data_IF_159114036546
#
_entry.id   IF_159114036546
#
_cell.length_a   1.000
_cell.length_b   1.000
_cell.length_c   1.000
_cell.angle_alpha   90.00
_cell.angle_beta   90.00
_cell.angle_gamma   90.00
#
_symmetry.space_group_name_H-M   'P 1'
#
loop_
_entity.id
_entity.type
_entity.pdbx_description
1 polymer ?
#
# COMPACT_ATOMS: atom_id res chain seq x y z
N UNK A 1 27.77 0.71 15.00
CA UNK A 1 26.85 1.35 15.21
C UNK A 1 27.53 3.32 15.78
N UNK A 2 29.04 3.48 16.41
CA UNK A 2 29.67 4.59 16.95
C UNK A 2 29.54 5.11 15.26
N UNK A 3 30.43 4.84 14.16
CA UNK A 3 30.11 5.81 12.96
C UNK A 3 28.79 6.56 12.53
N UNK A 4 27.59 5.23 12.60
CA UNK A 4 26.34 5.87 12.13
C UNK A 4 25.64 7.19 13.36
N UNK A 5 25.72 7.00 14.42
CA UNK A 5 25.49 8.11 15.60
C UNK A 5 26.34 9.32 14.94
N UNK A 6 27.90 8.95 14.94
CA UNK A 6 28.85 10.20 14.44
C UNK A 6 27.83 10.86 13.02
N UNK A 7 27.53 10.25 12.47
CA UNK A 7 26.90 10.84 10.96
C UNK A 7 25.69 11.57 11.24
N UNK A 8 25.02 10.83 11.84
CA UNK A 8 23.64 11.71 12.01
C UNK A 8 23.91 12.46 12.98
N UNK A 9 24.97 12.94 14.02
CA UNK A 9 24.99 14.61 14.93
C UNK A 9 25.88 14.91 13.71
N UNK A 10 26.75 15.21 12.40
CA UNK A 10 27.25 15.70 12.07
C UNK A 10 26.32 16.56 11.34
N UNK A 11 25.08 15.83 10.56
CA UNK A 11 24.12 16.69 10.09
C UNK A 11 23.37 17.45 11.04
N UNK A 12 22.91 16.73 11.83
CA UNK A 12 22.19 18.60 12.95
C UNK A 12 23.71 19.76 13.05
N UNK A 13 24.72 19.36 13.58
CA UNK A 13 25.55 20.07 13.41
C UNK A 13 25.69 21.30 12.49
N UNK A 14 25.75 20.44 10.96
CA UNK A 14 25.71 21.13 9.70
C UNK A 14 24.24 22.34 9.69
N UNK A 15 23.31 21.76 9.87
CA UNK A 15 21.83 22.76 10.03
C UNK A 15 22.32 23.62 11.31
N UNK A 16 22.97 23.42 11.86
CA UNK A 16 23.10 24.96 13.14
C UNK A 16 24.38 25.88 12.99
N UNK A 17 25.17 25.03 11.95
CA UNK A 17 26.44 26.24 11.54
C UNK A 17 25.61 27.07 10.63
N UNK A 18 24.49 26.97 9.82
CA UNK A 18 23.81 27.88 8.92
C UNK A 18 22.86 29.03 9.76
N UNK A 19 23.15 29.22 10.99
CA UNK A 19 23.12 30.31 11.81
C UNK A 19 23.74 30.79 12.46
N UNK A 20 25.17 31.07 12.33
CA UNK A 20 26.12 32.09 12.79
C UNK A 20 25.69 33.30 12.21
N UNK A 21 24.90 34.38 12.35
CA UNK A 21 24.92 35.25 11.45
C UNK A 21 26.11 36.45 11.20
N UNK A 22 26.93 36.42 10.23
CA UNK A 22 27.99 37.36 10.19
C UNK A 22 27.21 38.50 10.02
N UNK A 23 27.07 39.34 10.68
CA UNK A 23 26.78 41.14 11.02
C UNK A 23 27.62 42.16 9.91
N UNK A 24 26.84 41.91 8.24
CA UNK A 24 26.48 42.65 7.15
C UNK A 24 26.20 43.86 7.54
N UNK A 25 26.54 44.86 6.81
CA UNK A 25 26.05 46.26 6.89
C UNK A 25 24.99 46.45 6.37
N UNK A 26 23.79 47.04 6.93
CA UNK A 26 22.38 47.60 6.93
C UNK A 26 22.55 47.80 5.36
N UNK A 27 21.79 46.85 4.91
CA UNK A 27 21.09 46.56 2.75
C UNK A 27 19.53 46.92 3.94
N UNK A 28 18.99 47.95 3.24
CA UNK A 28 17.51 48.38 3.51
C UNK A 28 16.55 47.32 3.12
N UNK A 29 16.04 47.22 4.53
CA UNK A 29 14.87 46.25 4.57
C UNK A 29 13.79 46.61 3.65
N UNK A 30 14.19 46.03 2.71
CA UNK A 30 12.79 45.25 1.47
C UNK A 30 11.61 44.79 2.37
N UNK A 31 10.83 46.07 2.61
CA UNK A 31 9.81 45.38 2.91
C UNK A 31 8.88 43.80 2.79
N UNK A 32 9.24 43.05 3.39
CA UNK A 32 9.45 41.63 3.05
C UNK A 32 7.45 41.42 2.34
N UNK A 33 6.98 41.27 1.49
CA UNK A 33 5.84 41.06 1.22
C UNK A 33 5.03 40.10 2.10
N UNK A 34 3.85 40.75 2.73
CA UNK A 34 3.44 39.86 3.84
C UNK A 34 2.06 38.66 3.06
N UNK A 35 2.71 37.64 3.65
CA UNK A 35 1.92 36.17 3.39
C UNK A 35 1.11 35.79 4.24
N UNK A 36 0.53 36.39 5.31
CA UNK A 36 -0.38 36.14 6.52
C UNK A 36 -1.62 35.51 6.10
N UNK A 37 -1.88 36.06 4.92
CA UNK A 37 -3.02 35.74 4.08
C UNK A 37 -3.20 33.77 3.47
N UNK A 38 -1.74 33.97 3.44
CA UNK A 38 -1.85 33.00 2.63
C UNK A 38 -1.56 31.34 3.81
N UNK A 39 -0.76 31.49 4.81
CA UNK A 39 -0.73 30.71 5.54
C UNK A 39 -1.87 30.19 6.78
N UNK A 40 -1.25 29.00 7.08
CA UNK A 40 -2.63 28.38 8.24
C UNK A 40 -2.35 28.96 9.75
N UNK A 41 -3.59 29.46 9.85
CA UNK A 41 -3.62 30.14 11.39
C UNK A 41 -4.35 28.68 12.31
N UNK A 42 -4.64 28.67 13.50
CA UNK A 42 -4.78 28.25 14.84
C UNK A 42 -6.32 28.15 14.32
N UNK A 43 -6.87 26.91 14.29
CA UNK A 43 -8.13 26.82 13.81
C UNK A 43 -8.55 26.13 12.44
N UNK A 44 -7.32 26.58 11.59
CA UNK A 44 -7.62 26.16 10.09
C UNK A 44 -7.99 24.32 9.95
N UNK A 45 -8.59 24.09 9.37
CA UNK A 45 -8.62 22.35 8.76
C UNK A 45 -8.39 22.43 7.71
N UNK A 46 -7.36 21.16 7.37
CA UNK A 46 -6.37 21.16 5.88
C UNK A 46 -7.25 19.56 5.11
N UNK A 47 -7.69 19.73 4.27
CA UNK A 47 -7.37 18.39 3.64
C UNK A 47 -6.62 18.51 2.36
N UNK A 48 -5.82 17.06 2.16
CA UNK A 48 -4.39 16.82 1.41
C UNK A 48 -4.82 15.86 0.45
N UNK A 49 -4.45 15.77 -0.27
CA UNK A 49 -4.42 14.87 -1.53
C UNK A 49 -2.53 14.49 -2.23
N UNK A 50 -2.27 13.29 -2.65
CA UNK A 50 -0.91 12.73 -3.20
C UNK A 50 -1.08 13.55 -4.21
N UNK A 51 -0.65 14.17 -5.22
CA UNK A 51 0.32 14.04 -6.34
C UNK A 51 1.21 13.66 -7.35
N UNK A 52 1.42 12.36 -6.51
CA UNK A 52 2.44 11.29 -7.49
C UNK A 52 1.82 10.66 -8.26
N UNK A 53 0.66 10.61 -8.11
CA UNK A 53 -0.26 10.23 -9.68
C UNK A 53 0.41 11.13 -10.33
N UNK A 54 -0.24 12.42 -10.44
CA UNK A 54 0.33 13.54 -11.55
C UNK A 54 1.86 13.47 -12.18
N UNK A 55 2.60 13.57 -10.97
CA UNK A 55 4.19 13.18 -11.16
C UNK A 55 4.46 12.44 -11.88
N UNK A 56 4.27 10.93 -11.53
CA UNK A 56 4.64 10.10 -12.12
C UNK A 56 4.01 10.09 -13.65
N UNK A 57 2.75 10.39 -14.14
CA UNK A 57 2.04 11.01 -15.46
C UNK A 57 3.18 11.79 -16.29
N UNK A 58 3.25 13.16 -15.53
CA UNK A 58 4.24 14.06 -16.56
C UNK A 58 5.10 13.19 -16.65
N UNK A 59 5.83 12.44 -15.70
CA UNK A 59 7.32 12.44 -15.74
C UNK A 59 7.41 10.92 -16.81
N UNK A 60 6.73 10.18 -17.27
CA UNK A 60 6.21 9.22 -18.01
C UNK A 60 6.54 9.52 -19.04
N UNK A 61 5.78 10.88 -19.75
CA UNK A 61 5.08 11.91 -20.78
C UNK A 61 7.07 12.09 -21.68
N UNK A 62 7.90 12.36 -20.48
CA UNK A 62 9.29 12.27 -20.91
C UNK A 62 9.96 11.29 -20.90
N UNK A 63 9.67 10.09 -20.52
CA UNK A 63 10.19 8.89 -21.00
C UNK A 63 9.92 7.77 -21.57
N UNK A 64 8.69 8.42 -22.49
CA UNK A 64 8.47 7.87 -23.38
C UNK A 64 7.74 6.51 -22.93
N UNK A 65 7.25 6.57 -21.38
CA UNK A 65 6.81 5.58 -20.95
C UNK A 65 5.09 5.31 -20.83
N UNK A 66 4.57 4.12 -21.62
CA UNK A 66 3.45 4.40 -21.93
C UNK A 66 2.37 3.90 -20.67
N UNK A 67 2.83 3.24 -20.03
CA UNK A 67 2.58 2.47 -18.55
C UNK A 67 2.23 3.55 -17.59
N UNK A 68 1.02 4.30 -17.73
CA UNK A 68 0.20 5.48 -16.58
C UNK A 68 -0.16 4.41 -15.91
N UNK A 69 -0.15 4.07 -14.73
CA UNK A 69 -0.67 3.62 -14.09
C UNK A 69 -1.36 4.42 -12.70
N UNK A 70 -2.14 4.74 -12.24
CA UNK A 70 -2.94 5.52 -11.04
C UNK A 70 -2.48 4.90 -9.84
N UNK A 71 -1.50 3.95 -9.74
CA UNK A 71 -1.03 3.16 -8.61
C UNK A 71 -0.52 4.02 -7.79
N UNK A 72 -1.19 4.48 -6.56
CA UNK A 72 -0.28 5.01 -5.82
C UNK A 72 -1.18 6.41 -4.96
N UNK A 73 -2.48 7.01 -5.40
CA UNK A 73 -2.75 7.91 -4.76
C UNK A 73 -2.97 7.71 -3.10
N UNK A 74 -1.85 6.83 -2.38
CA UNK A 74 -1.93 7.15 -0.88
C UNK A 74 -1.04 8.39 -0.75
N UNK A 75 -2.04 9.13 -0.04
CA UNK A 75 -1.06 9.82 1.13
C UNK A 75 -0.27 8.89 1.87
N UNK A 76 1.06 9.78 2.09
CA UNK A 76 1.76 8.86 3.17
C UNK A 76 1.35 9.29 4.75
N UNK A 77 1.85 8.33 4.88
CA UNK A 77 2.96 7.26 5.06
C UNK A 77 2.14 6.11 4.95
N UNK A 78 2.55 5.05 3.72
CA UNK A 78 1.92 4.38 3.00
C UNK A 78 2.42 2.90 3.43
N UNK A 79 2.00 1.88 4.50
CA UNK A 79 2.46 0.95 5.17
C UNK A 79 1.53 0.17 5.22
N UNK A 80 0.30 -0.07 4.20
CA UNK A 80 -0.73 -1.20 3.98
C UNK A 80 0.20 -2.11 3.38
N UNK A 81 0.40 -3.74 4.12
CA UNK A 81 0.46 -4.71 3.45
C UNK A 81 0.20 -4.75 1.52
N UNK A 82 -1.03 -4.43 1.31
CA UNK A 82 -1.60 -4.18 0.04
C UNK A 82 -1.66 -2.60 -0.47
N UNK A 83 -1.23 -2.43 -1.31
CA UNK A 83 -1.29 -0.81 -2.03
C UNK A 83 -2.68 -0.56 -1.78
N UNK A 84 -3.31 0.88 -0.78
CA UNK A 84 -3.91 1.75 -0.94
C UNK A 84 -4.49 2.18 -2.48
N UNK A 85 -5.77 2.01 -2.96
CA UNK A 85 -6.19 2.73 -3.85
C UNK A 85 -6.66 3.73 -3.77
N UNK A 86 -7.13 4.48 -2.61
CA UNK A 86 -7.61 6.31 -1.77
C UNK A 86 -6.76 6.29 -0.95
N UNK A 87 -6.42 7.67 -0.02
CA UNK A 87 -6.21 8.09 0.69
C UNK A 87 -6.22 9.36 0.60
N UNK A 88 -6.89 9.78 2.30
CA UNK A 88 -7.22 11.18 2.54
C UNK A 88 -6.35 11.26 3.71
N UNK A 89 -5.59 12.82 3.61
CA UNK A 89 -5.13 13.57 4.63
C UNK A 89 -5.85 14.49 4.57
N UNK A 90 -6.02 14.80 6.49
CA UNK A 90 -6.88 15.75 7.56
C UNK A 90 -5.71 15.98 7.79
N UNK A 91 -5.70 18.01 8.24
CA UNK A 91 -4.89 18.45 9.25
C UNK A 91 -5.15 19.66 9.92
N UNK A 92 -5.52 19.31 11.16
CA UNK A 92 -5.94 20.60 12.15
C UNK A 92 -4.53 21.56 13.06
N UNK A 93 -4.71 22.78 12.38
CA UNK A 93 -4.25 23.25 12.95
C UNK A 93 -3.99 23.94 14.84
N UNK A 94 -3.40 23.12 15.62
CA UNK A 94 -3.56 23.11 17.24
C UNK A 94 -3.25 25.10 17.21
N UNK A 95 -2.06 25.21 16.21
CA UNK A 95 -1.31 26.78 16.54
C UNK A 95 -0.63 26.88 15.07
N UNK A 96 -0.46 28.19 14.61
CA UNK A 96 0.04 28.76 13.54
C UNK A 96 1.41 27.72 12.83
N UNK A 97 2.00 26.98 14.17
CA UNK A 97 2.70 26.16 13.71
C UNK A 97 2.98 24.45 14.00
N UNK A 98 1.84 24.45 14.31
CA UNK A 98 1.58 22.87 14.68
C UNK A 98 0.51 22.50 14.42
N UNK A 99 0.39 21.65 13.93
CA UNK A 99 -1.17 20.79 13.25
C UNK A 99 -0.96 18.96 13.93
N UNK A 100 -2.80 18.96 13.99
CA UNK A 100 -2.62 17.13 14.06
C UNK A 100 -2.62 17.13 13.04
N UNK A 101 -2.05 15.77 12.41
CA UNK A 101 -2.51 15.34 10.78
C UNK A 101 -3.13 13.83 11.01
N UNK A 102 -3.99 13.30 10.58
CA UNK A 102 -4.58 11.67 10.12
C UNK A 102 -4.65 11.38 8.55
N UNK A 103 -3.99 10.64 8.67
CA UNK A 103 -3.99 10.15 7.00
C UNK A 103 -4.43 8.82 7.11
N UNK A 104 -5.68 8.41 6.63
CA UNK A 104 -6.96 7.30 5.85
C UNK A 104 -6.41 6.66 4.83
N UNK A 105 -6.12 5.39 4.96
CA UNK A 105 -6.23 4.77 3.75
C UNK A 105 -6.73 3.35 3.29
N UNK A 106 -7.85 3.20 2.32
CA UNK A 106 -8.27 1.88 2.33
C UNK A 106 -8.08 1.19 0.89
N UNK A 107 -7.93 0.40 0.41
CA UNK A 107 -8.18 -0.30 -0.71
C UNK A 107 -9.05 -1.49 -0.61
N UNK A 108 -9.34 -1.89 -2.07
CA UNK A 108 -10.32 -2.66 -2.30
C UNK A 108 -10.01 -3.33 -3.28
N UNK A 109 -9.29 -4.24 -3.72
CA UNK A 109 -9.05 -4.51 -5.25
C UNK A 109 -9.83 -6.44 -5.54
N UNK A 110 -10.90 -6.42 -6.21
CA UNK A 110 -11.64 -7.85 -6.63
C UNK A 110 -11.36 -8.10 -8.17
N UNK A 111 -10.94 -8.99 -8.71
CA UNK A 111 -10.92 -9.31 -9.68
C UNK A 111 -10.84 -11.09 -10.07
N UNK A 112 -11.59 -11.27 -11.15
CA UNK A 112 -11.64 -12.33 -11.79
C UNK A 112 -11.13 -13.00 -12.95
N UNK A 113 -10.74 -13.55 -13.13
CA UNK A 113 -10.01 -14.47 -14.62
C UNK A 113 -10.84 -15.23 -14.95
N UNK A 114 -11.22 -15.39 -16.20
CA UNK A 114 -12.41 -16.88 -16.52
C UNK A 114 -11.56 -17.27 -18.11
N UNK A 115 -11.05 -18.65 -18.32
CA UNK A 115 -10.88 -19.38 -19.38
C UNK A 115 -11.88 -20.46 -19.48
N UNK A 116 -12.32 -20.39 -20.86
CA UNK A 116 -12.29 -21.65 -21.27
C UNK A 116 -11.73 -23.25 -21.45
N UNK A 117 -12.40 -24.63 -21.18
CA UNK A 117 -11.13 -25.81 -20.83
C UNK A 117 -12.25 -26.63 -21.31
N UNK A 118 -11.59 -27.86 -21.85
CA UNK A 118 -12.70 -28.54 -22.76
C UNK A 118 -13.37 -29.20 -21.40
N UNK A 119 -14.58 -29.67 -21.71
CA UNK A 119 -15.75 -30.51 -20.91
C UNK A 119 -15.59 -31.89 -20.87
N UNK A 120 -14.57 -32.58 -20.34
CA UNK A 120 -14.22 -33.99 -19.59
C UNK A 120 -15.25 -34.86 -19.68
N UNK A 121 -16.48 -34.45 -19.11
CA UNK A 121 -17.44 -35.50 -18.97
C UNK A 121 -18.07 -35.32 -20.65
N UNK A 122 -18.14 -34.51 -21.22
CA UNK A 122 -18.14 -34.25 -22.99
C UNK A 122 -17.68 -35.37 -23.98
N UNK A 123 -16.49 -34.85 -23.41
CA UNK A 123 -14.91 -35.77 -24.21
C UNK A 123 -15.08 -37.24 -23.75
N UNK A 124 -15.20 -37.59 -22.68
CA UNK A 124 -15.53 -38.75 -22.29
C UNK A 124 -16.47 -39.73 -23.20
N UNK A 125 -17.72 -39.02 -22.99
CA UNK A 125 -19.29 -39.24 -24.28
C UNK A 125 -18.15 -39.72 -26.00
N UNK A 126 -17.93 -38.73 -26.14
CA UNK A 126 -17.82 -38.18 -27.31
C UNK A 126 -16.00 -37.47 -27.56
N UNK A 127 -15.09 -38.18 -27.99
CA UNK A 127 -13.92 -37.51 -27.89
C UNK A 127 -13.55 -37.08 -28.76
N UNK A 128 -14.65 -36.33 -30.07
CA UNK A 128 -14.78 -35.25 -30.49
C UNK A 128 -15.35 -34.14 -30.65
N UNK A 129 -16.01 -34.21 -29.20
CA UNK A 129 -16.83 -33.01 -28.28
C UNK A 129 -16.09 -31.79 -28.16
N UNK A 130 -16.42 -30.90 -29.10
CA UNK A 130 -15.94 -29.16 -28.92
C UNK A 130 -16.92 -28.36 -27.51
N UNK A 131 -17.51 -29.39 -26.61
CA UNK A 131 -17.95 -28.83 -25.55
C UNK A 131 -17.04 -28.10 -24.46
N UNK A 132 -16.99 -26.82 -23.95
CA UNK A 132 -15.92 -26.63 -23.06
C UNK A 132 -16.87 -26.00 -21.77
N UNK A 133 -16.44 -25.96 -20.58
CA UNK A 133 -16.25 -25.29 -19.67
C UNK A 133 -15.59 -24.39 -19.05
N UNK A 134 -16.52 -23.40 -17.74
CA UNK A 134 -15.17 -22.15 -17.95
C UNK A 134 -14.80 -22.65 -16.34
N UNK A 135 -13.09 -22.18 -16.28
CA UNK A 135 -12.05 -21.55 -15.11
C UNK A 135 -12.39 -20.14 -14.86
N UNK A 136 -12.45 -20.33 -13.21
CA UNK A 136 -12.14 -18.90 -12.67
C UNK A 136 -11.51 -19.13 -11.80
N UNK A 137 -10.43 -17.67 -11.93
CA UNK A 137 -9.89 -17.56 -10.49
C UNK A 137 -10.09 -16.28 -10.27
N UNK A 138 -10.25 -16.40 -8.65
CA UNK A 138 -10.42 -14.46 -8.13
C UNK A 138 -9.89 -14.76 -7.27
N UNK A 139 -9.29 -13.64 -6.89
CA UNK A 139 -9.03 -12.79 -6.04
C UNK A 139 -9.47 -11.54 -5.22
N UNK A 140 -9.41 -11.49 -4.13
CA UNK A 140 -9.77 -10.57 -3.09
C UNK A 140 -8.62 -9.65 -2.39
N UNK A 141 -8.31 -8.65 -2.45
CA UNK A 141 -7.47 -7.78 -1.52
C UNK A 141 -8.26 -6.87 -1.04
N UNK A 142 -8.18 -7.20 0.29
CA UNK A 142 -8.37 -5.78 1.37
C UNK A 142 -7.68 -4.84 2.12
N UNK A 143 -7.85 -3.80 1.62
CA UNK A 143 -6.70 -2.94 2.69
C UNK A 143 -7.32 -2.07 3.63
N UNK A 144 -6.05 -1.50 4.49
CA UNK A 144 -6.95 -0.37 5.53
C UNK A 144 -6.10 0.50 6.27
N UNK A 145 -5.53 1.54 6.50
CA UNK A 145 -4.50 1.96 7.27
C UNK A 145 -4.82 3.49 7.96
N UNK A 146 -5.00 3.43 9.09
CA UNK A 146 -4.85 4.76 9.91
C UNK A 146 -3.35 5.32 10.15
N UNK A 147 -2.78 6.74 10.19
CA UNK A 147 -1.93 6.97 10.63
C UNK A 147 -2.40 8.61 11.22
N UNK A 148 -1.51 8.74 12.49
CA UNK A 148 -1.83 9.99 13.44
C UNK A 148 -0.89 10.55 13.57
N UNK A 149 -0.37 12.03 13.93
CA UNK A 149 1.05 12.46 13.96
C UNK A 149 0.80 13.98 14.58
N UNK A 150 1.89 14.70 14.15
CA UNK A 150 1.73 16.09 14.38
C UNK A 150 3.03 16.77 13.60
N UNK A 151 2.46 17.48 12.88
CA UNK A 151 3.51 18.27 12.35
C UNK A 151 3.85 19.48 12.61
N UNK A 152 5.46 19.92 12.30
CA UNK A 152 5.95 21.25 13.00
C UNK A 152 6.31 22.31 11.96
N UNK A 153 5.55 23.38 11.98
CA UNK A 153 6.20 24.46 11.01
C UNK A 153 7.14 25.24 10.95
N UNK A 154 8.05 25.04 10.41
CA UNK A 154 9.36 26.31 10.63
C UNK A 154 9.69 27.27 9.13
N UNK A 155 9.52 28.42 9.72
CA UNK A 155 9.60 29.62 8.68
C UNK A 155 8.36 30.52 8.69
N UNK A 156 7.99 30.82 10.03
CA UNK A 156 6.88 31.82 10.55
C UNK A 156 6.93 33.13 9.66
N UNK A 157 5.74 33.03 8.83
CA UNK A 157 5.86 34.58 7.78
C UNK A 157 6.19 34.36 6.45
N UNK A 158 6.94 33.24 6.08
CA UNK A 158 7.63 32.51 5.05
C UNK A 158 6.55 31.69 3.87
N UNK A 159 6.53 32.27 2.52
CA UNK A 159 5.44 31.36 1.72
C UNK A 159 6.05 29.80 1.89
N UNK A 160 6.94 29.84 1.89
CA UNK A 160 8.04 28.20 1.63
C UNK A 160 7.98 27.99 3.37
N UNK A 161 7.77 26.63 3.75
CA UNK A 161 8.24 26.26 5.44
C UNK A 161 8.61 24.96 5.18
N UNK A 162 9.51 24.99 6.35
CA UNK A 162 10.31 23.66 6.80
C UNK A 162 8.80 22.46 7.31
N UNK A 163 8.69 21.62 7.47
CA UNK A 163 7.64 20.46 8.10
C UNK A 163 8.47 19.32 8.89
N UNK A 164 8.36 19.07 10.04
CA UNK A 164 8.84 17.91 10.60
C UNK A 164 7.46 17.48 11.06
N UNK A 165 7.56 16.23 10.83
CA UNK A 165 6.39 15.23 11.27
C UNK A 165 6.96 14.39 12.10
N UNK A 166 6.16 13.70 13.21
CA UNK A 166 6.35 12.84 13.55
C UNK A 166 4.63 11.55 14.31
N UNK A 167 4.68 10.19 14.13
CA UNK A 167 3.34 9.84 14.33
C UNK A 167 3.14 8.26 14.05
N UNK A 168 2.02 7.77 14.92
CA UNK A 168 2.27 6.15 13.97
C UNK A 168 1.16 5.85 13.38
N UNK A 169 1.43 4.52 13.06
CA UNK A 169 0.49 4.05 11.98
C UNK A 169 -0.29 2.82 12.45
N UNK A 170 -1.21 2.21 12.12
CA UNK A 170 -1.85 0.94 11.83
C UNK A 170 -2.38 0.80 10.79
N UNK A 171 -1.83 -0.53 10.09
CA UNK A 171 -2.75 -0.63 8.69
C UNK A 171 -2.91 -2.43 9.24
N UNK A 172 -4.14 -3.06 8.16
CA UNK A 172 -4.25 -4.48 8.20
C UNK A 172 -4.53 -4.02 6.12
N UNK A 173 -4.21 -5.91 6.69
CA UNK A 173 -4.93 -6.28 4.42
C UNK A 173 -5.19 -8.05 5.27
N UNK A 174 -5.92 -7.94 3.69
CA UNK A 174 -6.41 -9.41 3.70
C UNK A 174 -6.20 -9.87 2.27
N UNK A 175 -5.92 -11.23 1.82
CA UNK A 175 -5.68 -11.33 0.38
C UNK A 175 -6.45 -12.88 0.42
N UNK A 176 -7.78 -12.95 -0.13
CA UNK A 176 -7.68 -14.69 -1.09
C UNK A 176 -8.20 -15.24 -2.06
N UNK A 177 -7.55 -15.63 -2.59
CA UNK A 177 -7.31 -16.59 -4.13
C UNK A 177 -8.34 -17.52 -3.97
N UNK A 178 -9.39 -17.83 -4.77
CA UNK A 178 -10.29 -18.71 -4.53
C UNK A 178 -10.10 -18.92 -6.73
N UNK A 179 -10.12 -20.48 -6.37
CA UNK A 179 -10.42 -21.06 -7.59
C UNK A 179 -11.55 -22.47 -7.78
N UNK A 180 -12.11 -21.71 -8.73
CA UNK A 180 -13.58 -22.09 -9.46
C UNK A 180 -13.15 -23.09 -10.54
N UNK A 181 -13.55 -24.71 -10.76
CA UNK A 181 -13.27 -25.73 -11.43
C UNK A 181 -14.87 -25.73 -12.41
N UNK A 182 -14.86 -25.71 -14.02
CA UNK A 182 -15.62 -25.96 -14.82
C UNK A 182 -15.78 -27.50 -14.81
N UNK A 183 -14.81 -28.28 -14.98
CA UNK A 183 -14.45 -30.07 -14.89
C UNK A 183 -14.70 -30.41 -13.34
N UNK A 184 -15.74 -31.00 -13.27
CA UNK A 184 -15.52 -32.17 -11.79
C UNK A 184 -14.85 -32.68 -11.12
N UNK A 185 -14.58 -32.87 -10.38
CA UNK A 185 -13.72 -33.93 -9.55
C UNK A 185 -14.84 -35.76 -9.38
N UNK A 186 -14.49 -36.49 -10.16
CA UNK A 186 -15.64 -37.80 -9.97
C UNK A 186 -14.34 -38.76 -9.91
N UNK A 187 -15.49 -40.69 -9.79
CA UNK A 187 -14.65 -41.62 -9.46
C UNK A 187 -13.68 -41.90 -10.97
N UNK A 188 -14.37 -42.03 -11.73
CA UNK A 188 -13.83 -42.29 -13.20
C UNK A 188 -12.68 -40.75 -13.79
N UNK A 189 -12.65 -39.35 -13.46
CA UNK A 189 -11.64 -38.43 -13.73
C UNK A 189 -11.27 -37.34 -11.85
N UNK A 190 -10.21 -38.15 -11.51
CA UNK A 190 -9.96 -37.41 -10.54
C UNK A 190 -9.14 -36.53 -10.47
N UNK A 191 -8.14 -36.45 -11.48
CA UNK A 191 -7.35 -35.17 -12.01
C UNK A 191 -8.37 -34.80 -12.95
N UNK A 192 -9.58 -33.72 -12.88
CA UNK A 192 -9.82 -33.01 -14.20
C UNK A 192 -8.91 -32.06 -14.73
N UNK A 193 -8.94 -31.88 -16.33
CA UNK A 193 -8.25 -30.89 -16.83
C UNK A 193 -8.62 -29.57 -16.46
N UNK A 194 -7.56 -28.86 -16.12
CA UNK A 194 -7.88 -27.31 -15.99
C UNK A 194 -6.93 -26.13 -16.59
N UNK A 195 -7.27 -25.07 -16.48
CA UNK A 195 -6.67 -24.23 -17.46
C UNK A 195 -5.60 -23.59 -16.57
N UNK A 196 -4.61 -23.95 -17.38
CA UNK A 196 -2.75 -23.30 -16.44
C UNK A 196 -3.04 -21.63 -16.84
N UNK A 197 -3.03 -21.10 -17.88
CA UNK A 197 -3.60 -19.57 -18.12
C UNK A 197 -4.38 -18.91 -16.99
N UNK A 198 -5.58 -19.45 -16.70
CA UNK A 198 -6.19 -19.09 -15.86
C UNK A 198 -5.79 -18.85 -14.37
N UNK A 199 -5.14 -19.82 -13.74
CA UNK A 199 -4.55 -19.93 -12.47
C UNK A 199 -3.20 -19.93 -12.37
N UNK A 200 -2.37 -19.96 -13.08
CA UNK A 200 -1.14 -19.60 -13.30
C UNK A 200 -0.02 -20.12 -12.84
N UNK A 201 -0.38 -21.48 -12.38
CA UNK A 201 0.19 -22.27 -11.54
C UNK A 201 -0.13 -23.62 -12.38
N UNK A 202 1.57 -24.12 -12.09
CA UNK A 202 1.83 -25.65 -12.54
C UNK A 202 1.48 -26.58 -11.65
N UNK A 203 0.68 -26.21 -10.97
CA UNK A 203 0.84 -27.44 -9.80
C UNK A 203 -0.62 -27.19 -9.41
N UNK A 204 -1.86 -27.06 -9.80
CA UNK A 204 -2.84 -26.81 -9.25
C UNK A 204 -3.36 -28.19 -7.95
N UNK A 205 -2.56 -29.51 -8.60
CA UNK A 205 -3.14 -30.66 -7.82
C UNK A 205 -2.01 -30.79 -7.12
N UNK A 206 -2.00 -31.32 -5.75
CA UNK A 206 -1.08 -31.48 -4.28
C UNK A 206 -1.65 -33.23 -4.02
N UNK A 207 -0.51 -34.51 -3.65
CA UNK A 207 -0.81 -35.03 -2.93
C UNK A 207 -0.72 -35.41 -1.60
N UNK A 208 -2.01 -35.39 -1.51
CA UNK A 208 -2.16 -35.38 0.48
C UNK A 208 -2.32 -37.19 1.01
N UNK A 209 -2.03 -37.30 2.01
CA UNK A 209 -1.96 -38.37 2.50
C UNK A 209 -2.67 -39.63 1.94
N UNK A 210 -4.06 -39.12 1.35
CA UNK A 210 -4.79 -40.55 0.84
C UNK A 210 -5.51 -40.14 -0.48
N UNK A 211 -5.38 -38.90 -0.75
CA UNK A 211 -6.11 -38.29 -2.16
C UNK A 211 -4.91 -36.98 -3.25
N UNK A 212 -5.56 -37.28 -4.72
CA UNK A 212 -4.98 -36.09 -4.95
C UNK A 212 -5.68 -34.99 -4.77
N UNK A 213 -4.87 -33.93 -4.17
CA UNK A 213 -6.25 -32.44 -3.95
C UNK A 213 -6.04 -31.33 -4.91
N UNK A 214 -6.89 -30.51 -5.55
CA UNK A 214 -6.89 -29.24 -6.19
C UNK A 214 -7.27 -28.28 -5.06
N UNK A 215 -6.58 -27.13 -5.52
CA UNK A 215 -6.79 -26.30 -4.58
C UNK A 215 -8.30 -25.60 -4.99
N UNK A 216 -9.03 -25.03 -4.07
CA UNK A 216 -10.01 -23.89 -3.77
C UNK A 216 -10.35 -22.85 -3.48
N UNK A 217 -8.76 -22.56 -2.52
CA UNK A 217 -8.74 -21.50 -1.49
C UNK A 217 -7.08 -21.74 -1.26
N UNK A 218 -6.79 -20.33 -1.07
CA UNK A 218 -5.55 -20.11 -0.41
C UNK A 218 -5.79 -19.04 0.07
N UNK A 219 -5.58 -18.67 1.36
CA UNK A 219 -5.56 -17.03 2.29
C UNK A 219 -5.32 -17.34 3.22
N UNK A 220 -4.91 -16.19 3.69
CA UNK A 220 -4.40 -16.05 5.18
C UNK A 220 -5.66 -16.18 6.14
N UNK A 221 -4.99 -17.13 7.04
CA UNK A 221 -6.36 -17.09 8.12
C UNK A 221 -7.18 -16.13 8.97
N UNK A 222 -6.03 -14.94 9.22
CA UNK A 222 -6.65 -13.75 9.73
C UNK A 222 -6.13 -12.72 9.09
N UNK A 223 -6.27 -11.10 9.31
CA UNK A 223 -5.69 -10.39 8.91
C UNK A 223 -4.61 -10.33 9.25
N UNK A 224 -4.19 -9.67 8.46
CA UNK A 224 -2.13 -9.41 8.39
C UNK A 224 -2.34 -7.48 9.05
N UNK A 225 -1.69 -7.85 10.48
CA UNK A 225 -1.31 -6.44 10.84
C UNK A 225 -0.30 -6.12 10.86
N UNK A 226 -0.22 -4.19 10.55
CA UNK A 226 1.29 -3.70 10.56
C UNK A 226 0.88 -2.15 11.68
N UNK A 227 2.00 -2.45 12.49
CA UNK A 227 1.82 -1.21 13.42
C UNK A 227 3.02 -0.69 13.31
N UNK A 228 3.19 0.98 13.63
CA UNK A 228 4.41 1.34 13.15
C UNK A 228 4.89 2.77 13.85
N UNK A 229 5.72 3.20 13.45
CA UNK A 229 5.90 4.75 13.97
C UNK A 229 6.48 5.35 12.81
N UNK A 230 6.46 6.56 12.02
CA UNK A 230 7.21 7.38 11.26
C UNK A 230 7.78 8.47 11.70
N UNK A 231 8.83 9.56 11.10
CA UNK A 231 9.12 10.96 11.63
C UNK A 231 9.35 11.36 10.16
N UNK A 232 8.73 12.44 9.61
CA UNK A 232 9.10 12.75 8.26
C UNK A 232 9.68 14.28 8.17
N UNK A 233 10.56 14.74 6.94
CA UNK A 233 11.19 15.92 6.82
C UNK A 233 10.28 16.56 5.48
N UNK A 234 10.40 17.45 5.50
CA UNK A 234 9.59 17.85 4.16
C UNK A 234 9.32 19.61 4.62
N UNK A 235 9.32 20.21 2.84
CA UNK A 235 8.97 21.48 2.70
C UNK A 235 7.53 21.76 2.15
N UNK A 236 6.93 22.95 2.68
CA UNK A 236 5.51 23.18 2.30
C UNK A 236 5.44 25.06 1.61
N UNK A 237 5.12 25.03 0.64
CA UNK A 237 5.26 25.79 -0.37
C UNK A 237 3.77 26.45 -0.45
N UNK A 238 2.94 27.89 -0.12
CA UNK A 238 1.84 27.76 0.10
C UNK A 238 1.69 29.11 -1.36
N UNK A 239 1.30 28.36 -2.43
CA UNK A 239 1.02 29.29 -3.61
C UNK A 239 0.17 29.83 -3.87
N UNK A 240 -1.15 29.56 -3.41
CA UNK A 240 -2.24 30.85 -2.72
C UNK A 240 -2.55 31.00 -1.83
N UNK A 241 -3.54 32.15 -1.31
CA UNK A 241 -3.98 32.09 -0.45
C UNK A 241 -4.37 30.74 0.48
N UNK A 242 -4.27 29.99 1.76
CA UNK A 242 -4.78 28.85 2.04
C UNK A 242 -4.92 27.05 0.74
N UNK A 243 -3.78 27.53 0.46
CA UNK A 243 -3.50 26.88 -0.41
C UNK A 243 -2.16 26.26 -0.80
N UNK A 244 -1.17 24.99 -0.62
CA UNK A 244 0.03 25.03 -0.28
C UNK A 244 0.10 23.52 -1.45
N UNK A 245 1.59 23.43 -1.72
CA UNK A 245 2.19 22.35 -2.42
C UNK A 245 3.17 21.76 -1.38
N UNK A 246 3.47 20.64 -0.98
CA UNK A 246 4.26 19.80 -0.11
C UNK A 246 5.05 19.55 -0.65
N UNK A 247 6.51 18.58 -0.13
CA UNK A 247 7.31 17.58 -0.74
C UNK A 247 8.15 17.18 1.12
N UNK A 248 7.89 15.74 0.90
CA UNK A 248 8.33 15.75 1.94
C UNK A 248 8.76 13.83 2.35
N UNK A 249 9.52 13.64 2.92
CA UNK A 249 10.16 12.56 3.04
C UNK A 249 10.10 11.82 4.25
N UNK A 250 9.56 10.42 4.52
CA UNK A 250 9.51 9.15 5.33
C UNK A 250 11.06 8.47 5.66
N UNK A 251 10.56 8.34 7.21
CA UNK A 251 11.69 7.43 7.70
C UNK A 251 10.39 6.55 8.65
N UNK A 252 10.22 5.04 8.49
CA UNK A 252 9.42 4.26 8.58
C UNK A 252 10.07 3.57 9.98
N UNK A 253 9.29 3.35 10.71
CA UNK A 253 9.82 1.89 11.41
C UNK A 253 8.47 1.17 12.11
N UNK A 254 8.14 0.02 11.47
CA UNK A 254 6.90 -0.93 11.65
C UNK A 254 7.22 -2.35 12.02
N UNK A 255 6.32 -2.96 12.59
CA UNK A 255 6.19 -4.38 13.28
C UNK A 255 4.86 -5.15 12.34
N UNK A 256 5.00 -5.94 11.86
CA UNK A 256 4.28 -6.38 10.79
C UNK A 256 3.87 -8.04 12.08
N UNK A 257 2.62 -8.31 11.73
CA UNK A 257 2.27 -9.49 12.48
C UNK A 257 1.99 -10.26 11.14
N UNK A 258 2.16 -11.47 10.89
CA UNK A 258 1.42 -12.40 9.18
C UNK A 258 0.57 -13.47 9.82
N UNK A 259 -0.75 -13.74 10.19
CA UNK A 259 -1.17 -14.77 10.22
C UNK A 259 -0.84 -15.93 9.61
N UNK A 260 -1.33 -17.50 10.24
CA UNK A 260 -0.86 -18.64 9.65
C UNK A 260 -1.28 -18.48 8.00
N UNK A 261 -1.22 -19.15 7.08
CA UNK A 261 -1.85 -19.13 5.69
C UNK A 261 -2.45 -20.86 5.45
N UNK A 262 -3.70 -20.70 5.26
CA UNK A 262 -4.17 -21.85 4.95
C UNK A 262 -4.60 -22.07 3.46
N UNK A 263 -4.57 -23.38 3.12
CA UNK A 263 -5.19 -23.81 1.51
C UNK A 263 -6.00 -24.71 1.76
N UNK A 264 -7.29 -24.91 1.18
CA UNK A 264 -8.28 -25.67 1.32
C UNK A 264 -8.01 -26.41 -0.25
N UNK A 265 -8.10 -27.51 -0.03
CA UNK A 265 -8.18 -28.36 -1.01
C UNK A 265 -9.40 -29.94 -1.18
N UNK A 266 -9.74 -29.85 -2.44
CA UNK A 266 -10.88 -30.71 -2.75
C UNK A 266 -10.43 -31.61 -3.85
N UNK A 267 -10.68 -33.27 -3.29
CA UNK A 267 -10.33 -34.65 -4.08
C UNK A 267 -11.14 -35.30 -4.02
N UNK A 268 -10.90 -36.68 -4.46
CA UNK A 268 -11.83 -37.75 -4.60
C UNK A 268 -11.20 -38.61 -3.60
N UNK A 269 -11.79 -38.83 -2.42
CA UNK A 269 -11.63 -39.95 -1.35
C UNK A 269 -11.98 -41.34 -1.53
N UNK A 270 -10.70 -42.12 -1.81
CA UNK A 270 -11.19 -43.75 -2.41
C UNK A 270 -12.01 -44.57 -1.06
N UNK A 271 -11.84 -44.19 -0.08
CA UNK A 271 -11.81 -44.79 1.43
C UNK A 271 -13.49 -44.38 1.08
N UNK A 272 -13.52 -43.33 1.19
CA UNK A 272 -15.78 -43.08 1.42
C UNK A 272 -16.37 -42.85 -0.35
N UNK A 273 -15.96 -42.92 -1.40
CA UNK A 273 -16.04 -42.96 -2.88
C UNK A 273 -17.32 -41.62 -2.76
N UNK A 274 -16.40 -40.42 -2.40
CA UNK A 274 -16.88 -39.09 -2.24
C UNK A 274 -15.76 -37.96 -2.36
N UNK A 275 -15.98 -36.80 -3.01
CA UNK A 275 -15.12 -35.88 -2.76
C UNK A 275 -15.33 -35.10 -1.24
N UNK A 276 -14.11 -35.04 -0.66
CA UNK A 276 -13.73 -34.42 0.36
C UNK A 276 -12.79 -33.08 0.24
N UNK A 277 -13.42 -32.11 1.11
CA UNK A 277 -12.33 -30.98 1.16
C UNK A 277 -11.63 -30.94 2.24
N UNK A 278 -10.31 -30.40 2.62
CA UNK A 278 -9.25 -31.02 3.49
C UNK A 278 -8.63 -29.53 3.46
N UNK A 279 -8.58 -29.01 4.94
CA UNK A 279 -7.62 -27.78 4.78
C UNK A 279 -6.40 -28.02 5.35
N UNK A 280 -5.21 -27.54 4.64
CA UNK A 280 -3.69 -27.42 4.87
C UNK A 280 -3.46 -26.10 5.85
N UNK A 281 -2.34 -25.98 6.69
CA UNK A 281 -1.67 -25.10 7.22
C UNK A 281 -0.43 -24.84 5.99
N UNK A 282 -0.48 -24.45 5.58
CA UNK A 282 0.97 -23.66 4.48
C UNK A 282 1.85 -23.16 4.97
N UNK A 283 1.61 -22.26 5.84
CA UNK A 283 2.38 -21.70 6.11
C UNK A 283 1.86 -21.27 7.87
N UNK A 284 3.01 -21.12 9.23
CA UNK A 284 2.79 -20.38 10.10
C UNK A 284 2.49 -19.56 10.47
N UNK A 285 1.99 -18.82 11.50
CA UNK A 285 2.34 -17.45 11.85
C UNK A 285 3.45 -17.03 11.80
N UNK A 286 4.03 -15.72 11.06
CA UNK A 286 5.01 -14.78 11.42
C UNK A 286 5.37 -13.39 11.55
N UNK A 287 6.06 -13.12 12.26
CA UNK A 287 6.14 -11.80 12.28
C UNK A 287 7.43 -11.02 11.60
N UNK A 288 7.64 -9.52 10.98
CA UNK A 288 9.10 -8.95 11.23
C UNK A 288 9.13 -7.58 11.27
N UNK A 289 10.23 -7.05 11.80
CA UNK A 289 10.20 -5.49 12.32
C UNK A 289 11.18 -5.16 10.77
N UNK A 290 10.45 -4.12 10.41
CA UNK A 290 11.06 -3.20 9.26
C UNK A 290 11.15 -1.49 9.55
N UNK A 291 12.56 -1.44 9.04
CA UNK A 291 13.23 -0.25 9.13
C UNK A 291 13.31 -0.02 7.20
N UNK A 292 12.38 1.18 7.55
CA UNK A 292 12.90 1.57 5.68
C UNK A 292 12.48 3.09 5.50
N UNK A 293 13.23 3.88 4.60
CA UNK A 293 12.66 4.74 4.40
C UNK A 293 11.19 4.78 2.61
N UNK A 294 10.36 4.43 2.87
CA UNK A 294 9.21 3.81 1.84
C UNK A 294 9.54 5.20 1.05
N UNK A 295 10.10 6.11 0.44
CA UNK A 295 10.35 7.43 -0.26
C UNK A 295 11.87 7.90 -0.61
N UNK A 296 12.28 7.23 -1.57
CA UNK A 296 13.67 7.29 -1.73
C UNK A 296 13.34 8.54 -3.12
N UNK A 297 11.85 9.01 -2.99
CA UNK A 297 11.65 10.17 -3.98
C UNK A 297 10.49 10.73 -3.19
N UNK A 298 10.88 12.06 -3.34
CA UNK A 298 9.49 13.00 -2.72
C UNK A 298 8.20 12.68 -2.68
N UNK A 299 7.62 12.76 -1.96
CA UNK A 299 5.84 12.73 -2.38
C UNK A 299 5.74 14.29 -2.23
N UNK A 300 4.88 14.57 -3.24
CA UNK A 300 3.94 15.83 -3.64
C UNK A 300 2.43 15.79 -2.92
N UNK A 301 2.40 16.13 -2.04
CA UNK A 301 1.18 17.03 -1.90
C UNK A 301 0.56 18.16 -2.45
N UNK A 302 -0.86 18.28 -2.31
CA UNK A 302 -1.40 18.92 -2.25
C UNK A 302 -2.25 19.60 -1.09
N UNK A 303 -2.47 20.55 -0.22
CA UNK A 303 -3.76 20.89 0.86
C UNK A 303 -4.27 21.97 0.63
N UNK A 304 -5.55 21.91 0.90
CA UNK A 304 -6.50 23.01 1.05
C UNK A 304 -6.79 23.23 2.66
N UNK A 305 -6.60 24.71 3.20
CA UNK A 305 -6.61 25.08 4.44
C UNK A 305 -8.11 25.42 4.02
N UNK A 306 -8.59 25.56 5.02
CA UNK A 306 -10.03 26.55 5.55
C UNK A 306 -10.37 26.59 7.22
#
# INVERSE_FOLDING_TARGET
>A
MKRIISLALSLIVATAAFSQTETKPQREKKQLKDYSEYLPKTGDVAIGFSLNPLANFVGNMFNGNTWNSLKNLAAEPMLCPTPNIAAIMAKYMLTDQLGIKANLGFGCNIYSKNGYIGDDAALMMNPLSEAKVIDTYKVNKLSGSIALGVDYHVGKQLPVQGVFGVGIIYALGHETHQYKYGNAITELNQTPAYSNDVFQSTTVFRDLHYMQGRVLSDQAEDLIHRVGAYASVGIEWFVAPKISLGANVNLNICYTLNPARETIYEGWNNATSQVEQYTDLVAPASHGFTFSTDNIGANLLMNFYF
#
